data_IF_883965802284
#
_entry.id   IF_883965802284
#
_cell.length_a   1.000
_cell.length_b   1.000
_cell.length_c   1.000
_cell.angle_alpha   90.00
_cell.angle_beta   90.00
_cell.angle_gamma   90.00
#
_symmetry.space_group_name_H-M   'P 1'
#
loop_
_entity.id
_entity.type
_entity.pdbx_description
1 polymer ?
#
# COMPACT_ATOMS: atom_id res chain seq x y z
N UNK A 1 22.60 11.21 -12.16
CA UNK A 1 21.46 10.57 -13.63
C UNK A 1 20.98 9.27 -13.17
N UNK A 2 19.59 9.41 -13.43
CA UNK A 2 18.74 8.21 -13.10
C UNK A 2 18.46 7.29 -14.42
N UNK A 3 18.90 5.97 -13.88
CA UNK A 3 18.69 5.16 -15.35
C UNK A 3 17.07 4.75 -15.35
N UNK A 4 16.47 4.48 -16.54
CA UNK A 4 15.17 4.39 -16.85
C UNK A 4 14.93 2.88 -16.65
N UNK A 5 13.80 2.23 -15.79
CA UNK A 5 13.33 0.67 -15.76
C UNK A 5 12.86 0.53 -17.01
N UNK A 6 12.37 1.07 -17.82
CA UNK A 6 11.53 0.53 -19.21
C UNK A 6 12.31 -0.52 -19.66
N UNK A 7 11.29 -1.12 -20.36
CA UNK A 7 12.71 -2.60 -21.13
C UNK A 7 12.99 -1.76 -21.96
N UNK A 8 13.78 -1.91 -22.56
CA UNK A 8 14.48 -1.55 -24.09
C UNK A 8 14.52 -2.85 -24.56
N UNK A 9 14.41 -3.21 -26.08
CA UNK A 9 14.45 -4.06 -26.81
C UNK A 9 15.71 -5.04 -27.16
N UNK A 10 16.78 -4.13 -27.17
CA UNK A 10 18.66 -4.20 -27.32
C UNK A 10 18.69 -5.20 -25.75
N UNK A 11 18.65 -4.41 -24.90
CA UNK A 11 18.75 -5.21 -23.43
C UNK A 11 18.02 -6.39 -23.29
N UNK A 12 17.10 -6.41 -23.47
CA UNK A 12 15.98 -7.74 -23.35
C UNK A 12 17.03 -8.71 -24.26
N UNK A 13 17.16 -8.55 -25.56
CA UNK A 13 17.55 -9.50 -26.33
C UNK A 13 18.93 -10.09 -25.46
N UNK A 14 19.93 -9.11 -25.56
CA UNK A 14 21.36 -9.54 -24.71
C UNK A 14 20.95 -10.15 -23.17
N UNK A 15 20.60 -9.55 -22.53
CA UNK A 15 20.22 -9.69 -21.14
C UNK A 15 19.20 -9.70 -20.39
N UNK A 16 18.28 -10.88 -20.41
CA UNK A 16 16.96 -11.28 -20.03
C UNK A 16 16.86 -10.64 -18.43
N UNK A 17 17.93 -11.28 -17.82
CA UNK A 17 18.42 -10.94 -16.27
C UNK A 17 18.42 -9.49 -15.72
N UNK A 18 19.16 -8.43 -16.41
CA UNK A 18 19.58 -7.33 -16.30
C UNK A 18 20.83 -7.09 -15.52
N UNK A 19 21.89 -8.40 -15.99
CA UNK A 19 23.08 -8.39 -15.00
C UNK A 19 23.51 -7.14 -15.73
N UNK A 20 23.71 -6.97 -16.73
CA UNK A 20 24.48 -5.85 -17.36
C UNK A 20 23.85 -4.55 -16.84
N UNK A 21 22.91 -4.34 -16.47
CA UNK A 21 22.27 -2.90 -15.78
C UNK A 21 21.90 -2.13 -16.89
N UNK A 22 21.18 -2.72 -17.70
CA UNK A 22 20.75 -1.92 -19.17
C UNK A 22 19.46 -1.14 -18.89
N UNK A 23 18.71 -1.83 -17.81
CA UNK A 23 17.88 -0.84 -17.13
C UNK A 23 17.95 -0.77 -15.39
N UNK A 24 17.04 0.21 -14.80
CA UNK A 24 17.21 -0.02 -13.55
C UNK A 24 15.80 -1.23 -13.23
N UNK A 25 16.50 -1.79 -12.02
CA UNK A 25 15.45 -3.31 -11.62
C UNK A 25 13.76 -2.94 -11.12
N UNK A 26 12.81 -2.57 -11.13
CA UNK A 26 11.25 -2.23 -10.44
C UNK A 26 11.90 -3.09 -9.38
N UNK A 27 11.82 -2.22 -7.82
CA UNK A 27 12.21 -2.35 -6.43
C UNK A 27 10.33 -2.54 -5.97
N UNK A 28 9.96 -3.81 -5.38
CA UNK A 28 8.54 -3.61 -4.69
C UNK A 28 8.97 -2.78 -3.40
N UNK A 29 8.08 -1.91 -2.75
CA UNK A 29 8.08 -1.52 -1.73
C UNK A 29 8.07 -2.13 -0.66
N UNK A 30 8.67 -1.39 0.72
CA UNK A 30 8.21 -1.95 1.95
C UNK A 30 7.20 -2.33 2.56
N UNK A 31 6.73 -2.74 3.67
CA UNK A 31 5.67 -2.81 3.83
C UNK A 31 5.96 -1.74 5.06
N UNK A 32 6.21 -0.69 5.20
CA UNK A 32 6.21 0.61 5.83
C UNK A 32 5.85 1.62 4.72
N UNK A 33 6.04 1.31 3.40
CA UNK A 33 6.09 2.29 2.70
C UNK A 33 4.66 2.22 1.81
N UNK A 34 4.05 0.89 1.62
CA UNK A 34 3.25 0.34 1.20
C UNK A 34 1.72 0.84 2.34
N UNK A 35 2.17 0.51 3.98
CA UNK A 35 1.09 1.40 4.64
C UNK A 35 1.03 3.08 4.35
N UNK A 36 2.24 3.68 4.60
CA UNK A 36 2.14 4.65 4.72
C UNK A 36 1.40 5.39 3.10
N UNK A 37 1.77 4.90 2.34
CA UNK A 37 1.29 5.03 0.86
C UNK A 37 -0.59 5.41 0.95
N UNK A 38 -1.44 3.75 1.54
CA UNK A 38 -2.64 4.03 1.41
C UNK A 38 -2.91 4.75 2.08
N UNK A 39 -2.49 5.27 3.21
CA UNK A 39 -2.78 6.56 4.21
C UNK A 39 -2.69 7.76 3.65
N UNK A 40 -1.39 7.73 3.08
CA UNK A 40 -1.50 8.79 2.28
C UNK A 40 -2.88 9.31 0.90
N UNK A 41 -2.79 8.01 0.10
CA UNK A 41 -3.44 8.37 -0.81
C UNK A 41 -5.11 8.30 -0.37
N UNK A 42 -5.24 7.74 1.02
CA UNK A 42 -7.19 7.98 1.36
C UNK A 42 -7.03 9.29 2.15
N UNK A 43 -5.56 9.66 2.66
CA UNK A 43 -5.92 11.10 3.19
C UNK A 43 -5.96 11.15 4.43
N UNK A 44 -5.87 9.69 5.33
CA UNK A 44 -5.40 9.78 6.76
C UNK A 44 -4.26 10.13 7.09
N UNK A 45 -3.53 9.90 5.93
CA UNK A 45 -2.21 9.88 7.39
C UNK A 45 -1.76 11.05 8.29
N UNK A 46 -1.33 11.02 9.34
CA UNK A 46 -0.52 11.48 10.51
C UNK A 46 0.87 11.87 9.90
N UNK A 47 0.66 12.81 10.03
CA UNK A 47 2.27 12.89 9.72
C UNK A 47 3.30 13.74 10.98
N UNK A 48 2.03 13.57 12.11
CA UNK A 48 2.72 14.57 13.16
C UNK A 48 4.16 13.90 13.77
N UNK A 49 5.60 14.53 13.89
CA UNK A 49 6.98 14.25 14.34
C UNK A 49 6.84 14.11 15.52
N UNK A 50 7.65 12.81 16.47
CA UNK A 50 7.84 12.60 17.23
C UNK A 50 6.76 12.32 18.37
N UNK A 51 6.84 12.24 19.68
CA UNK A 51 5.77 12.09 20.61
C UNK A 51 5.80 10.46 20.88
N UNK A 52 4.52 10.60 20.99
CA UNK A 52 4.30 8.67 21.50
C UNK A 52 3.69 7.78 20.37
N UNK A 53 3.79 6.63 20.34
CA UNK A 53 3.63 5.96 19.17
C UNK A 53 2.57 5.05 19.55
N UNK A 54 1.92 3.95 18.30
CA UNK A 54 0.73 4.35 18.53
C UNK A 54 0.80 2.15 18.55
N UNK A 55 -0.21 1.72 19.14
CA UNK A 55 -0.18 0.16 19.36
C UNK A 55 -0.95 -0.46 18.39
N UNK A 56 -0.53 -1.85 17.78
CA UNK A 56 -1.23 -2.56 16.57
C UNK A 56 -2.08 -3.54 16.81
N UNK A 57 -1.99 -3.95 18.18
CA UNK A 57 -2.32 -4.95 18.99
C UNK A 57 -3.29 -4.70 20.02
N UNK A 58 -4.63 -5.58 20.47
CA UNK A 58 -5.02 -5.29 21.63
C UNK A 58 -3.76 -6.54 22.83
N UNK A 59 -3.92 -5.69 23.99
CA UNK A 59 -3.23 -6.17 25.00
C UNK A 59 -3.88 -6.72 25.89
N UNK A 60 -4.10 -7.87 26.28
CA UNK A 60 -4.85 -8.78 27.18
C UNK A 60 -4.25 -9.03 28.10
N UNK A 61 -4.07 -8.88 29.62
CA UNK A 61 -3.90 -9.17 30.72
C UNK A 61 -3.92 -10.47 31.79
N UNK A 62 -3.81 -11.13 30.99
CA UNK A 62 -4.04 -12.44 32.47
C UNK A 62 -2.82 -12.89 33.35
N UNK A 63 -2.07 -14.04 33.04
CA UNK A 63 -0.98 -14.38 33.43
C UNK A 63 -0.03 -14.01 32.97
N UNK A 64 -0.08 -13.90 31.42
CA UNK A 64 1.21 -12.95 31.20
C UNK A 64 0.31 -12.50 29.40
N UNK A 65 1.31 -11.55 29.34
CA UNK A 65 0.45 -10.42 28.16
C UNK A 65 0.74 -10.93 26.82
N UNK A 66 -0.84 -11.15 26.32
CA UNK A 66 -1.07 -11.93 25.05
C UNK A 66 -1.52 -10.37 24.48
N UNK A 67 -0.80 -10.88 22.85
CA UNK A 67 -1.07 -9.83 21.82
C UNK A 67 -1.98 -10.73 20.92
N UNK A 68 -3.13 -10.09 20.31
CA UNK A 68 -4.25 -10.28 19.18
C UNK A 68 -4.02 -8.75 18.59
N UNK A 69 -4.12 -9.21 17.06
CA UNK A 69 -3.81 -8.11 16.31
C UNK A 69 -5.40 -7.43 16.13
N UNK A 70 -4.96 -6.29 15.66
CA UNK A 70 -6.54 -5.65 15.63
C UNK A 70 -6.65 -5.31 14.18
N UNK A 71 -8.32 -5.72 14.59
CA UNK A 71 -9.26 -5.87 13.42
C UNK A 71 -9.44 -4.68 12.65
N UNK A 72 -9.84 -3.66 13.89
CA UNK A 72 -10.42 -2.64 13.36
C UNK A 72 -9.32 -1.20 13.74
N UNK A 73 -9.04 -0.29 12.56
CA UNK A 73 -8.13 0.67 12.88
C UNK A 73 -8.75 2.30 13.24
N UNK A 74 -8.53 3.30 14.15
CA UNK A 74 -8.92 4.39 14.52
C UNK A 74 -7.84 5.44 13.62
N UNK A 75 -8.18 6.81 13.75
CA UNK A 75 -7.50 8.17 13.76
C UNK A 75 -6.25 7.88 14.42
N UNK A 76 -6.21 7.28 15.43
CA UNK A 76 -4.89 7.15 16.47
C UNK A 76 -3.78 5.63 15.50
N UNK A 77 -4.48 5.22 14.68
CA UNK A 77 -3.08 3.79 14.17
C UNK A 77 -2.75 4.62 12.78
N UNK A 78 -3.48 5.76 12.22
CA UNK A 78 -3.40 6.50 10.80
C UNK A 78 -2.05 7.47 11.01
N UNK A 79 -1.26 6.89 11.96
CA UNK A 79 0.24 7.61 11.99
C UNK A 79 1.11 6.58 11.10
N UNK A 80 2.32 7.30 10.88
CA UNK A 80 3.41 6.84 10.08
C UNK A 80 4.20 5.30 11.00
N UNK A 81 4.10 4.52 9.62
CA UNK A 81 4.42 3.44 10.59
C UNK A 81 5.85 3.06 11.34
N UNK A 82 6.89 4.05 11.06
CA UNK A 82 8.04 4.34 12.15
C UNK A 82 7.66 4.39 12.85
N UNK A 83 6.23 5.07 13.88
CA UNK A 83 6.01 5.66 15.07
C UNK A 83 5.07 4.18 15.57
N UNK A 84 5.46 3.23 14.55
CA UNK A 84 4.55 1.78 15.37
C UNK A 84 5.45 1.04 16.00
N UNK A 85 4.60 0.89 17.36
CA UNK A 85 5.30 -0.41 18.48
C UNK A 85 5.37 -1.64 17.77
N UNK A 86 6.71 -2.13 18.00
CA UNK A 86 7.41 -3.70 17.55
C UNK A 86 7.13 -4.39 18.76
N UNK A 87 6.06 -5.36 18.08
CA UNK A 87 6.23 -6.62 19.59
C UNK A 87 7.37 -7.68 19.36
N UNK A 88 7.93 -8.18 20.08
CA UNK A 88 9.38 -9.27 19.49
C UNK A 88 9.26 -10.15 18.89
N UNK A 89 8.36 -10.83 19.19
CA UNK A 89 7.35 -12.23 19.45
C UNK A 89 6.28 -12.25 18.50
N UNK A 90 5.84 -11.65 17.68
CA UNK A 90 4.39 -11.03 17.01
C UNK A 90 4.80 -10.29 16.16
N UNK A 91 3.49 -11.44 14.84
CA UNK A 91 3.69 -9.80 13.67
C UNK A 91 2.24 -9.49 13.97
N UNK A 92 2.42 -8.16 12.73
CA UNK A 92 1.12 -7.29 12.30
C UNK A 92 0.28 -8.52 11.44
N UNK A 93 -0.64 -8.36 10.94
CA UNK A 93 -1.77 -8.98 10.79
C UNK A 93 -1.65 -9.13 8.78
N UNK A 94 -1.60 -7.78 8.37
CA UNK A 94 -1.31 -7.26 7.46
C UNK A 94 0.19 -6.81 6.87
N UNK A 95 0.87 -6.58 7.69
CA UNK A 95 2.12 -6.03 7.16
C UNK A 95 3.04 -6.84 7.66
N UNK A 96 3.19 -7.76 8.31
CA UNK A 96 3.53 -8.71 9.00
C UNK A 96 4.27 -9.52 7.97
N UNK A 97 3.16 -9.65 6.94
CA UNK A 97 3.29 -10.64 6.03
C UNK A 97 4.43 -9.88 4.62
N UNK A 98 4.70 -8.95 5.07
CA UNK A 98 5.61 -8.33 3.72
C UNK A 98 6.88 -7.81 3.76
N UNK A 99 7.45 -8.89 4.57
CA UNK A 99 9.00 -9.43 4.75
C UNK A 99 9.44 -8.13 5.94
N UNK A 100 8.92 -7.86 6.76
CA UNK A 100 8.98 -7.21 8.13
C UNK A 100 9.77 -8.06 8.78
N UNK A 101 10.84 -7.03 9.21
CA UNK A 101 12.26 -7.84 9.78
C UNK A 101 11.14 -8.13 11.11
N UNK A 102 11.82 -9.62 11.70
CA UNK A 102 11.94 -9.82 12.81
C UNK A 102 12.86 -9.34 13.88
N UNK A 103 11.79 -8.77 15.09
CA UNK A 103 11.74 -8.08 16.30
C UNK A 103 13.44 -9.08 17.20
N UNK A 104 13.45 -10.35 17.02
CA UNK A 104 14.12 -11.74 17.64
C UNK A 104 15.71 -11.12 16.49
N UNK A 105 15.51 -10.83 15.42
CA UNK A 105 16.65 -11.59 14.81
C UNK A 105 17.46 -10.11 14.17
N UNK A 106 18.57 -10.16 14.12
CA UNK A 106 19.71 -9.24 13.70
C UNK A 106 19.64 -9.56 11.59
N UNK A 107 18.77 -8.68 11.32
CA UNK A 107 18.98 -8.53 9.62
C UNK A 107 19.98 -7.12 8.80
N UNK A 108 21.00 -7.94 8.41
CA UNK A 108 21.86 -6.99 7.28
C UNK A 108 21.34 -6.50 6.10
N UNK A 109 20.53 -7.64 5.29
CA UNK A 109 19.92 -7.15 3.92
C UNK A 109 18.29 -7.65 4.59
N UNK A 110 17.40 -6.69 4.18
CA UNK A 110 16.02 -7.08 3.96
C UNK A 110 15.39 -8.13 2.44
N UNK A 111 15.04 -9.11 2.74
CA UNK A 111 14.30 -10.15 2.10
C UNK A 111 13.19 -8.89 1.24
N UNK A 112 13.02 -9.70 0.59
CA UNK A 112 12.12 -9.28 -0.76
C UNK A 112 11.19 -10.40 -2.01
N UNK A 113 10.14 -10.55 -0.94
CA UNK A 113 9.52 -12.03 -1.24
C UNK A 113 8.04 -11.42 -2.50
N UNK A 114 7.35 -11.72 -3.31
CA UNK A 114 6.78 -11.80 -3.61
C UNK A 114 5.43 -13.12 -3.95
N UNK A 115 5.01 -13.05 -2.70
CA UNK A 115 4.45 -14.58 -2.64
C UNK A 115 2.47 -14.22 -2.62
N UNK A 116 2.40 -15.12 -3.27
CA UNK A 116 0.35 -14.77 -3.53
C UNK A 116 -0.45 -14.48 -2.35
N UNK A 117 0.13 -15.01 -1.06
CA UNK A 117 -0.59 -14.69 -0.10
C UNK A 117 -0.39 -13.03 0.61
N UNK A 118 0.74 -12.68 0.09
CA UNK A 118 0.63 -11.12 0.45
C UNK A 118 0.06 -10.42 -0.30
N UNK A 119 -0.72 -10.87 -1.48
CA UNK A 119 -1.43 -10.01 -2.76
C UNK A 119 -2.69 -10.43 -1.92
N UNK A 120 -3.17 -11.63 -1.74
CA UNK A 120 -4.12 -11.88 -1.24
C UNK A 120 -4.62 -11.13 0.31
N UNK A 121 -3.21 -11.04 1.15
CA UNK A 121 -3.37 -10.30 2.05
C UNK A 121 -3.46 -8.57 1.98
N UNK A 122 -3.26 -8.24 1.00
CA UNK A 122 -3.46 -6.75 0.77
C UNK A 122 -5.20 -6.77 0.17
N UNK A 123 -5.55 -7.60 -0.16
CA UNK A 123 -6.84 -7.88 -1.16
C UNK A 123 -7.60 -8.01 0.03
N UNK A 124 -7.51 -8.45 0.86
CA UNK A 124 -8.60 -9.30 1.78
C UNK A 124 -8.83 -8.63 3.72
N UNK A 125 -7.56 -7.43 3.70
CA UNK A 125 -6.76 -7.12 5.04
C UNK A 125 -8.07 -6.20 5.43
N UNK A 126 -8.53 -6.02 6.44
CA UNK A 126 -9.36 -5.08 7.26
C UNK A 126 -9.14 -4.04 6.95
N UNK A 127 -7.72 -3.72 6.87
CA UNK A 127 -7.04 -1.76 7.14
C UNK A 127 -7.20 -1.55 5.62
N UNK A 128 -6.49 -2.81 4.55
CA UNK A 128 -7.12 -2.48 2.92
C UNK A 128 -8.42 -2.00 3.18
N UNK A 129 -9.01 -2.13 3.02
CA UNK A 129 -10.56 -2.26 2.59
C UNK A 129 -11.21 -1.02 3.60
N UNK A 130 -10.79 -0.79 4.65
CA UNK A 130 -10.81 0.66 5.34
C UNK A 130 -10.15 2.03 4.16
N UNK A 131 -9.13 1.54 4.48
CA UNK A 131 -8.43 2.58 3.48
C UNK A 131 -9.09 2.49 2.02
N UNK A 132 -9.45 1.81 1.26
CA UNK A 132 -9.73 1.98 0.20
C UNK A 132 -11.38 2.56 0.49
N UNK A 133 -11.90 2.25 1.38
CA UNK A 133 -13.50 3.08 1.66
C UNK A 133 -13.12 4.73 1.98
N UNK A 134 -11.89 5.15 2.51
CA UNK A 134 -11.45 6.22 2.71
C UNK A 134 -11.17 6.96 1.63
N UNK A 135 -10.69 6.02 0.47
CA UNK A 135 -9.89 6.53 -0.58
C UNK A 135 -10.93 7.00 -1.57
N UNK A 136 -12.10 6.09 -1.77
CA UNK A 136 -13.38 6.78 -1.97
C UNK A 136 -13.92 7.84 -2.16
N UNK A 137 -14.51 8.12 -0.43
CA UNK A 137 -15.27 8.78 0.48
C UNK A 137 -14.12 10.12 -0.07
N UNK A 138 -13.28 9.94 0.01
CA UNK A 138 -12.26 12.01 -0.24
C UNK A 138 -12.70 11.73 -1.62
N UNK A 139 -12.28 10.37 -2.62
CA UNK A 139 -12.80 11.46 -4.49
C UNK A 139 -13.84 11.66 -4.01
N UNK A 140 -14.84 11.29 -3.81
CA UNK A 140 -16.67 12.19 -3.55
C UNK A 140 -16.22 14.32 -3.15
N UNK A 141 -15.77 13.61 -2.10
CA UNK A 141 -15.24 15.12 -1.43
C UNK A 141 -14.45 16.04 -2.19
N UNK A 142 -13.49 15.38 -3.36
CA UNK A 142 -12.52 16.13 -3.79
C UNK A 142 -13.27 16.73 -5.18
N UNK A 143 -14.34 15.91 -5.39
CA UNK A 143 -14.96 16.09 -6.87
C UNK A 143 -16.35 16.55 -6.54
N UNK A 144 -17.05 17.61 -5.62
CA UNK A 144 -18.30 17.89 -5.28
C UNK A 144 -19.14 18.04 -6.81
N UNK A 145 -19.96 17.08 -6.84
CA UNK A 145 -21.37 17.88 -7.78
C UNK A 145 -20.41 17.06 -9.37
N UNK A 146 -18.89 16.09 -9.46
CA UNK A 146 -18.83 15.89 -10.36
C UNK A 146 -19.14 14.76 -10.87
N UNK A 147 -18.46 13.96 -11.94
CA UNK A 147 -18.79 12.80 -12.76
C UNK A 147 -18.39 11.82 -12.40
N UNK A 148 -18.76 10.46 -12.63
CA UNK A 148 -18.12 8.79 -12.03
C UNK A 148 -16.49 9.08 -12.85
N UNK A 149 -16.26 9.91 -13.95
CA UNK A 149 -14.78 10.09 -14.78
C UNK A 149 -14.24 10.79 -13.83
N UNK A 150 -14.75 12.30 -13.33
CA UNK A 150 -14.09 12.80 -12.61
C UNK A 150 -13.41 12.24 -11.03
N UNK A 151 -14.15 11.12 -10.59
CA UNK A 151 -13.91 10.41 -9.88
C UNK A 151 -12.79 9.30 -9.76
N UNK A 152 -12.75 8.88 -10.62
CA UNK A 152 -12.17 7.57 -11.36
C UNK A 152 -10.76 8.48 -11.59
N UNK A 153 -10.60 9.34 -12.40
CA UNK A 153 -9.27 10.38 -12.46
C UNK A 153 -8.75 10.88 -11.53
N UNK A 154 -9.35 11.38 -10.44
CA UNK A 154 -8.99 11.60 -8.89
C UNK A 154 -8.03 10.61 -8.19
N UNK A 155 -8.79 9.36 -8.35
CA UNK A 155 -8.65 8.07 -7.39
C UNK A 155 -7.16 8.03 -7.88
N UNK A 156 -7.19 7.71 -9.56
CA UNK A 156 -5.58 7.80 -10.29
C UNK A 156 -4.81 8.20 -9.83
N UNK A 157 -4.66 9.53 -9.85
CA UNK A 157 -4.13 10.85 -9.57
C UNK A 157 -3.40 10.43 -7.96
N UNK A 158 -4.26 10.18 -6.70
CA UNK A 158 -3.76 10.06 -5.65
C UNK A 158 -3.37 8.76 -5.35
N UNK A 159 -3.79 7.54 -6.02
CA UNK A 159 -2.73 6.37 -6.21
C UNK A 159 -1.50 6.29 -6.59
N UNK A 160 -1.40 6.99 -8.06
CA UNK A 160 -0.28 7.03 -8.85
C UNK A 160 0.47 8.28 -9.30
N UNK A 161 -0.20 9.39 -8.80
CA UNK A 161 0.96 10.31 -8.40
C UNK A 161 0.99 11.13 -10.05
N UNK A 162 -0.05 10.96 -11.01
CA UNK A 162 0.44 10.22 -12.19
C UNK A 162 -1.36 10.46 -13.36
N UNK A 163 -1.71 11.78 -14.09
CA UNK A 163 -2.53 11.76 -15.07
C UNK A 163 -3.15 10.54 -15.16
N UNK A 164 -4.86 10.05 -15.06
CA UNK A 164 -5.26 9.54 -15.66
C UNK A 164 -5.30 9.22 -17.45
N UNK A 165 -4.47 7.86 -17.85
CA UNK A 165 -5.27 7.69 -19.41
C UNK A 165 -6.58 7.43 -19.52
N UNK A 166 -7.43 7.45 -20.91
CA UNK A 166 -8.85 8.01 -21.21
C UNK A 166 -8.88 6.11 -21.05
N UNK A 167 -8.00 5.13 -21.40
CA UNK A 167 -8.74 3.77 -21.27
C UNK A 167 -8.63 3.74 -19.70
N UNK A 168 -7.98 4.15 -18.88
CA UNK A 168 -8.13 4.34 -17.55
C UNK A 168 -9.47 4.70 -17.23
N UNK A 169 -9.41 5.82 -17.20
CA UNK A 169 -10.92 6.40 -17.11
C UNK A 169 -12.19 5.34 -17.80
N UNK A 170 -11.71 5.09 -19.08
CA UNK A 170 -13.22 4.23 -19.70
C UNK A 170 -13.16 3.01 -18.32
N UNK A 171 -12.49 1.97 -18.38
CA UNK A 171 -12.37 0.81 -17.46
C UNK A 171 -12.73 1.01 -15.88
N UNK A 172 -12.03 1.99 -15.70
CA UNK A 172 -12.39 2.18 -14.23
C UNK A 172 -13.83 3.01 -13.76
N UNK A 173 -14.55 3.78 -14.93
CA UNK A 173 -16.00 4.21 -14.95
C UNK A 173 -17.20 2.83 -15.00
N UNK A 174 -16.24 1.95 -15.90
CA UNK A 174 -17.34 0.39 -15.79
C UNK A 174 -17.16 0.04 -14.57
N UNK A 175 -16.14 -0.22 -13.94
CA UNK A 175 -15.83 -0.59 -12.84
C UNK A 175 -16.47 -0.25 -11.58
N UNK A 176 -16.51 1.11 -11.59
CA UNK A 176 -17.40 1.46 -10.69
C UNK A 176 -18.39 1.52 -10.77
N UNK A 177 -19.43 1.72 -12.18
CA UNK A 177 -20.73 1.65 -12.17
C UNK A 177 -21.31 0.58 -12.00
N UNK A 178 -20.22 -1.00 -11.74
CA UNK A 178 -20.98 -2.20 -11.71
C UNK A 178 -20.81 -2.50 -9.94
N UNK A 179 -19.63 -1.80 -9.19
CA UNK A 179 -19.29 -2.29 -8.02
C UNK A 179 -18.91 -0.96 -7.23
N UNK A 180 -18.85 0.03 -7.48
CA UNK A 180 -18.81 1.17 -6.93
C UNK A 180 -17.73 1.48 -6.48
N UNK A 181 -17.06 3.04 -6.33
CA UNK A 181 -15.77 3.24 -6.27
C UNK A 181 -14.63 3.02 -4.99
N UNK A 182 -15.11 2.16 -3.78
CA UNK A 182 -14.87 1.21 -3.13
C UNK A 182 -14.21 0.05 -3.65
N UNK A 183 -14.79 -0.02 -4.67
CA UNK A 183 -13.99 -1.83 -5.16
C UNK A 183 -12.86 -1.14 -6.28
N UNK A 184 -13.08 0.35 -7.23
CA UNK A 184 -11.76 0.99 -8.00
C UNK A 184 -10.77 1.24 -6.90
N UNK A 185 -10.80 1.43 -5.85
CA UNK A 185 -10.02 2.07 -4.61
C UNK A 185 -8.96 0.86 -4.59
N UNK A 186 -9.92 -0.01 -3.96
CA UNK A 186 -9.48 -1.60 -3.59
C UNK A 186 -8.41 -2.18 -4.58
N UNK A 187 -8.98 -2.18 -5.51
CA UNK A 187 -8.10 -2.50 -7.33
C UNK A 187 -6.79 -1.72 -7.16
N UNK A 188 -6.95 -0.65 -7.47
CA UNK A 188 -5.61 0.51 -7.54
C UNK A 188 -4.49 0.49 -6.08
N UNK A 189 -5.36 0.19 -5.17
CA UNK A 189 -4.42 -0.18 -4.01
C UNK A 189 -3.67 -1.48 -3.91
N UNK A 190 -4.07 -2.37 -4.86
CA UNK A 190 -3.38 -3.95 -5.33
C UNK A 190 -2.73 -3.50 -6.33
N UNK A 191 -2.71 -2.92 -6.92
CA UNK A 191 -2.14 -2.67 -8.27
C UNK A 191 -0.81 -2.80 -8.51
N UNK A 192 0.27 -3.39 -9.26
CA UNK A 192 1.86 -3.31 -9.30
C UNK A 192 2.28 -2.04 -9.42
N UNK A 193 1.42 -0.81 -10.03
CA UNK A 193 1.49 0.31 -10.28
C UNK A 193 2.32 1.02 -8.90
N UNK A 194 0.99 0.75 -7.84
CA UNK A 194 0.89 0.80 -6.36
C UNK A 194 2.07 0.42 -5.21
N UNK A 195 2.34 -0.57 -6.09
CA UNK A 195 3.25 -1.46 -4.98
C UNK A 195 4.68 -1.29 -5.36
N UNK A 196 5.05 -1.22 -6.58
CA UNK A 196 6.35 -1.06 -7.25
C UNK A 196 7.14 0.22 -7.52
N UNK A 197 8.35 0.88 -7.30
CA UNK A 197 8.99 1.54 -7.44
C UNK A 197 9.47 0.75 -9.05
N UNK A 198 9.31 2.28 -9.84
CA UNK A 198 10.08 2.17 -11.28
C UNK A 198 11.29 2.24 -11.33
#
# INVERSE_FOLDING_TARGET
MVQSSRPRADGKARDAGKRLLWRFPPRRLTAEAIRDSMLSASGAIDRRMGGPGFKVFEIVMENVRHYFPRKTYTVNEWRRMVYMTKIRQEQDEVFGAFDCPDGNQVIARRSRSTTPLQALGLLNGSFVLQQARMLADRCETDTPGGSTADRVTRAIRLAFGRPATTSEVDAGTRLVDRHGLPALARALLNSNEFLWLP
#
